data_IF_138919531664
#
_entry.id   IF_138919531664
#
_cell.length_a   1.000
_cell.length_b   1.000
_cell.length_c   1.000
_cell.angle_alpha   90.00
_cell.angle_beta   90.00
_cell.angle_gamma   90.00
#
_symmetry.space_group_name_H-M   'P 1'
#
loop_
_entity.id
_entity.type
_entity.pdbx_description
1 polymer ?
#
# COMPACT_ATOMS: atom_id res chain seq x y z
N UNK A 1 -4.75 27.17 -3.37
CA UNK A 1 -3.75 26.30 -2.98
C UNK A 1 -2.24 26.89 -2.80
N UNK A 2 -2.02 26.99 -1.59
CA UNK A 2 -1.21 27.83 -0.97
C UNK A 2 0.34 27.00 -0.91
N UNK A 3 1.50 27.37 -1.03
CA UNK A 3 2.94 26.97 -0.79
C UNK A 3 2.66 25.67 0.64
N UNK A 4 2.03 25.55 1.63
CA UNK A 4 1.75 24.78 2.43
C UNK A 4 0.90 23.56 2.05
N UNK A 5 0.12 24.08 1.62
CA UNK A 5 -0.53 22.94 0.39
C UNK A 5 -0.09 22.13 -0.44
N UNK A 6 1.46 22.69 -1.01
CA UNK A 6 1.98 22.23 -2.06
C UNK A 6 3.10 21.28 -1.09
N UNK A 7 3.68 21.39 -0.26
CA UNK A 7 4.63 20.69 1.07
C UNK A 7 3.70 20.14 0.73
N UNK A 8 2.52 20.04 1.63
CA UNK A 8 1.75 18.95 2.03
C UNK A 8 1.90 17.93 0.70
N UNK A 9 1.58 18.23 -0.29
CA UNK A 9 0.96 17.56 -1.31
C UNK A 9 2.44 16.87 -1.79
N UNK A 10 3.35 16.91 -1.63
CA UNK A 10 5.13 16.99 -2.39
C UNK A 10 5.20 15.47 -1.31
N UNK A 11 4.96 15.70 0.53
CA UNK A 11 5.00 15.03 1.61
C UNK A 11 3.94 13.52 1.28
N UNK A 12 2.80 13.90 1.05
CA UNK A 12 1.74 13.00 1.24
C UNK A 12 1.28 12.90 -0.18
N UNK A 13 1.63 12.69 -1.40
CA UNK A 13 1.09 12.59 -2.15
C UNK A 13 0.34 11.02 -2.58
N UNK A 14 1.35 10.36 -2.52
CA UNK A 14 -0.21 8.89 -1.93
C UNK A 14 -1.38 9.01 -1.67
N UNK A 15 -1.41 9.61 -0.41
CA UNK A 15 -2.69 9.95 0.37
C UNK A 15 -3.52 10.50 -0.77
N UNK A 16 -2.93 11.79 -1.17
CA UNK A 16 -4.04 12.58 -2.31
C UNK A 16 -4.63 11.92 -3.70
N UNK A 17 -3.83 11.00 -4.16
CA UNK A 17 -4.24 10.11 -5.25
C UNK A 17 -5.60 9.61 -4.55
N UNK A 18 -5.44 8.56 -3.61
CA UNK A 18 -6.27 7.89 -3.22
C UNK A 18 -7.36 8.36 -2.84
N UNK A 19 -7.35 10.20 -1.83
CA UNK A 19 -8.87 10.85 -1.83
C UNK A 19 -9.37 11.17 -3.32
N UNK A 20 -8.33 11.74 -3.93
CA UNK A 20 -9.19 12.09 -5.67
C UNK A 20 -9.60 11.30 -6.09
N UNK A 21 -9.29 9.71 -5.94
CA UNK A 21 -9.93 8.14 -7.24
C UNK A 21 -11.21 8.52 -6.39
N UNK A 22 -11.39 8.22 -5.04
CA UNK A 22 -12.64 8.12 -4.14
C UNK A 22 -13.20 9.18 -4.62
N UNK A 23 -13.13 10.09 -4.64
CA UNK A 23 -13.98 10.98 -5.13
C UNK A 23 -14.56 11.30 -6.93
N UNK A 24 -13.25 10.68 -7.27
CA UNK A 24 -14.04 10.81 -8.93
C UNK A 24 -14.94 9.24 -9.09
N UNK A 25 -14.64 8.58 -8.41
CA UNK A 25 -15.68 7.46 -8.25
C UNK A 25 -16.94 7.19 -7.35
N UNK A 26 -16.86 8.37 -6.48
CA UNK A 26 -18.28 8.68 -5.44
C UNK A 26 -18.12 7.81 -4.67
N UNK A 27 -17.38 7.28 -4.29
CA UNK A 27 -16.89 5.60 -3.63
C UNK A 27 -16.56 6.08 -2.04
N UNK A 28 -16.94 5.90 -0.77
CA UNK A 28 -16.33 5.77 0.26
C UNK A 28 -15.12 5.04 0.43
N UNK A 29 -14.21 4.92 1.31
CA UNK A 29 -13.02 4.21 1.93
C UNK A 29 -13.54 2.82 2.50
N UNK A 30 -14.61 2.69 3.45
CA UNK A 30 -15.54 1.14 3.62
C UNK A 30 -14.96 0.56 2.23
N UNK A 31 -16.05 1.27 1.00
CA UNK A 31 -15.59 0.22 -0.35
C UNK A 31 -15.08 0.83 -1.48
N UNK A 32 -13.21 0.68 -0.78
CA UNK A 32 -12.19 1.35 -1.30
C UNK A 32 -11.40 0.17 -1.04
N UNK A 33 -10.17 -0.78 -1.73
CA UNK A 33 -9.21 -1.27 -1.39
C UNK A 33 -7.93 -0.93 -1.98
N UNK A 34 -6.71 -0.29 -1.94
CA UNK A 34 -5.39 -0.49 -2.49
C UNK A 34 -4.88 -1.36 -2.30
N UNK A 35 -4.88 -2.01 -3.82
CA UNK A 35 -3.72 -3.19 -4.06
C UNK A 35 -2.31 -2.87 -4.28
N UNK A 36 -1.35 -3.61 -3.89
CA UNK A 36 0.10 -2.75 -4.67
C UNK A 36 1.10 -3.96 -3.97
N UNK A 37 2.45 -3.52 -4.33
CA UNK A 37 3.64 -4.30 -3.44
C UNK A 37 4.46 -3.55 -2.98
N UNK A 38 4.68 -2.23 -2.82
CA UNK A 38 5.26 -1.26 -2.52
C UNK A 38 4.48 -0.36 -1.39
N UNK A 39 5.26 -1.21 0.06
CA UNK A 39 4.76 -0.69 1.46
C UNK A 39 4.97 0.76 1.68
N UNK A 40 6.09 1.57 1.05
CA UNK A 40 6.24 3.08 1.19
C UNK A 40 5.31 3.74 0.35
N UNK A 41 4.75 3.35 -0.56
CA UNK A 41 4.25 4.56 -1.71
C UNK A 41 2.60 3.78 -1.63
N UNK A 42 1.92 2.57 -1.44
CA UNK A 42 0.35 1.88 -1.93
C UNK A 42 0.08 2.10 -0.47
N UNK A 43 1.30 0.82 0.49
CA UNK A 43 0.27 0.72 1.24
C UNK A 43 -0.03 1.83 2.54
N UNK A 44 1.49 2.63 2.61
CA UNK A 44 1.72 3.94 3.21
C UNK A 44 0.54 5.00 2.98
N UNK A 45 0.28 5.21 1.69
CA UNK A 45 -0.82 5.94 1.19
C UNK A 45 -2.14 5.46 1.56
N UNK A 46 -2.50 4.40 1.44
CA UNK A 46 -3.83 3.89 1.91
C UNK A 46 -4.10 4.14 3.27
N UNK A 47 -2.68 3.64 3.94
CA UNK A 47 -3.13 3.91 5.42
C UNK A 47 -3.47 5.65 5.34
N UNK A 48 -2.82 6.20 5.48
CA UNK A 48 -2.76 7.46 5.27
C UNK A 48 -3.66 8.01 5.14
N UNK A 49 -4.54 7.79 4.22
CA UNK A 49 -5.99 7.59 3.29
C UNK A 49 -7.07 7.53 3.92
N UNK A 50 -6.79 6.50 5.17
CA UNK A 50 -7.77 5.52 5.82
C UNK A 50 -8.54 4.56 5.03
N UNK A 51 -7.66 3.94 4.09
CA UNK A 51 -8.61 3.23 2.85
C UNK A 51 -7.60 1.34 3.71
N UNK A 52 -8.58 0.23 3.28
CA UNK A 52 -7.89 -0.88 3.46
C UNK A 52 -7.17 -0.48 2.54
N UNK A 53 -5.93 -1.86 2.30
CA UNK A 53 -5.03 -2.30 1.48
C UNK A 53 -4.20 -3.58 1.66
N UNK A 54 -4.36 -3.66 0.41
CA UNK A 54 -3.56 -5.45 -0.21
C UNK A 54 -2.48 -5.05 -0.39
N UNK A 55 -1.56 -6.22 0.34
CA UNK A 55 -0.08 -5.71 0.12
C UNK A 55 0.58 -7.34 -0.74
N UNK A 56 0.89 -7.18 -1.72
CA UNK A 56 1.12 -8.05 -2.73
C UNK A 56 2.87 -8.76 -2.08
N UNK A 57 3.18 -9.86 -1.95
CA UNK A 57 4.31 -9.87 -1.55
C UNK A 57 5.58 -10.63 -2.84
N UNK A 58 5.10 -10.80 -3.47
CA UNK A 58 5.35 -11.14 -4.87
C UNK A 58 6.16 -9.95 -5.76
N UNK A 59 5.60 -9.10 -5.37
CA UNK A 59 6.39 -7.73 -6.29
C UNK A 59 7.56 -7.31 -5.72
N UNK A 60 7.77 -5.63 -5.68
CA UNK A 60 9.47 -5.01 -5.81
C UNK A 60 10.08 -5.69 -4.12
N UNK A 61 9.66 -6.11 -2.63
CA UNK A 61 9.93 -6.91 -1.84
C UNK A 61 10.12 -8.59 -1.88
N UNK A 62 10.07 -8.91 -2.61
CA UNK A 62 10.18 -10.35 -3.13
C UNK A 62 11.28 -11.15 -2.74
N UNK A 63 12.20 -10.43 -2.73
CA UNK A 63 14.06 -10.46 -2.69
C UNK A 63 14.18 -10.29 -1.15
N UNK A 64 13.65 -9.34 -1.08
CA UNK A 64 13.70 -9.07 0.89
C UNK A 64 12.86 -9.76 1.77
N UNK A 65 12.06 -10.23 1.06
CA UNK A 65 11.07 -11.78 1.85
C UNK A 65 11.50 -13.13 1.50
N UNK A 66 12.96 -13.32 0.62
CA UNK A 66 13.13 -14.52 0.50
C UNK A 66 12.72 -15.70 -0.61
N UNK A 67 11.82 -14.80 -1.10
CA UNK A 67 11.04 -15.61 -2.20
C UNK A 67 11.19 -15.63 -3.71
N UNK A 68 11.22 -16.62 -4.25
CA UNK A 68 12.22 -17.52 -5.80
C UNK A 68 11.29 -17.64 -6.57
N UNK A 69 9.92 -17.99 -6.14
CA UNK A 69 8.70 -17.92 -7.36
C UNK A 69 7.10 -17.14 -6.94
N UNK A 70 6.77 -17.67 -8.59
CA UNK A 70 5.21 -16.90 -8.49
C UNK A 70 4.42 -17.41 -7.46
N UNK A 71 3.37 -16.72 -6.56
CA UNK A 71 2.89 -17.42 -5.65
C UNK A 71 3.20 -18.08 -4.67
N UNK A 72 4.97 -17.65 -4.34
CA UNK A 72 5.16 -18.24 -2.89
C UNK A 72 4.39 -17.44 -1.89
N UNK A 73 4.41 -18.22 -0.75
CA UNK A 73 3.44 -17.54 0.40
C UNK A 73 4.50 -17.60 1.27
N UNK A 74 4.92 -15.89 1.37
CA UNK A 74 6.29 -15.67 2.13
C UNK A 74 5.67 -15.43 4.03
N UNK A 75 7.19 -15.75 4.61
CA UNK A 75 7.07 -16.07 6.25
C UNK A 75 6.47 -14.85 7.00
N UNK A 76 5.26 -15.40 7.94
CA UNK A 76 4.51 -14.07 8.35
C UNK A 76 5.31 -13.27 9.62
N UNK A 77 6.64 -13.81 9.90
CA UNK A 77 7.65 -13.03 10.55
C UNK A 77 8.47 -12.01 10.10
N UNK A 78 8.50 -12.09 8.73
CA UNK A 78 9.17 -11.49 7.92
C UNK A 78 8.99 -10.48 7.31
N UNK A 79 7.39 -10.51 6.45
CA UNK A 79 6.29 -9.85 6.69
C UNK A 79 6.21 -8.70 7.78
N UNK A 80 5.87 -9.34 8.76
CA UNK A 80 5.88 -8.30 9.49
C UNK A 80 6.81 -7.57 10.22
N UNK A 81 8.16 -8.43 10.47
CA UNK A 81 9.38 -7.41 10.22
C UNK A 81 9.92 -5.91 9.48
N UNK A 82 9.43 -6.69 7.74
CA UNK A 82 9.45 -5.60 6.43
C UNK A 82 8.46 -4.70 6.95
N UNK A 83 6.78 -5.00 7.43
CA UNK A 83 5.97 -4.00 7.46
C UNK A 83 6.55 -2.99 8.74
N UNK A 84 6.84 -3.51 9.49
CA UNK A 84 7.14 -2.31 10.86
C UNK A 84 8.97 -1.40 10.02
N UNK A 85 9.52 -2.06 9.53
CA UNK A 85 10.48 -1.18 8.76
C UNK A 85 10.07 0.04 8.04
N UNK A 86 9.25 -0.46 7.30
CA UNK A 86 8.47 0.98 6.52
C UNK A 86 6.95 1.76 7.76
N UNK A 87 6.78 1.59 8.39
CA UNK A 87 5.89 1.74 9.27
C UNK A 87 4.83 1.78 8.39
N UNK A 88 4.43 0.57 7.78
CA UNK A 88 3.15 0.45 6.92
C UNK A 88 1.79 -0.98 7.50
N UNK A 89 0.63 -0.39 7.27
CA UNK A 89 -0.24 -1.41 7.97
C UNK A 89 -0.98 -1.88 6.64
N UNK A 90 -0.83 -3.54 6.02
CA UNK A 90 -1.32 -3.57 5.89
C UNK A 90 -2.72 -4.56 6.21
N UNK A 91 -3.84 -4.52 5.60
CA UNK A 91 -4.92 -5.09 5.91
C UNK A 91 -4.88 -6.36 5.20
N UNK A 92 -4.62 -6.79 4.27
CA UNK A 92 -4.01 -8.13 4.02
C UNK A 92 -3.07 -8.28 3.02
N UNK A 93 -2.67 -9.97 3.10
CA UNK A 93 -1.29 -9.58 2.43
C UNK A 93 -1.58 -11.11 1.58
N UNK A 94 -1.24 -10.64 -0.03
CA UNK A 94 -1.42 -12.00 -1.31
C UNK A 94 -0.06 -12.39 -1.82
N UNK A 95 0.47 -13.26 -2.05
CA UNK A 95 1.75 -13.61 -2.56
C UNK A 95 1.58 -13.14 -4.06
N UNK A 96 0.54 -13.08 -4.55
CA UNK A 96 -0.05 -12.22 -6.13
C UNK A 96 -1.13 -11.56 -6.43
N UNK A 97 -1.60 -10.62 -7.45
CA UNK A 97 -2.52 -10.82 -7.90
C UNK A 97 -2.73 -11.65 -9.26
N UNK A 98 -3.77 -12.30 -9.42
CA UNK A 98 -4.25 -13.04 -10.48
C UNK A 98 -5.81 -12.98 -10.83
N UNK A 99 -5.68 -13.38 -12.49
CA UNK A 99 -7.38 -13.49 -13.31
C UNK A 99 -7.67 -14.79 -13.63
#
# INVERSE_FOLDING_TARGET
MDFKDYIYSFLNFHQIIYKSAMAMVGVDASDSIAVGDSLHREIKGANEAGIASAFITGGIHATELGLSSFGQVADLSSIKTLAAKYDAHPTYMLPAFAW
#
